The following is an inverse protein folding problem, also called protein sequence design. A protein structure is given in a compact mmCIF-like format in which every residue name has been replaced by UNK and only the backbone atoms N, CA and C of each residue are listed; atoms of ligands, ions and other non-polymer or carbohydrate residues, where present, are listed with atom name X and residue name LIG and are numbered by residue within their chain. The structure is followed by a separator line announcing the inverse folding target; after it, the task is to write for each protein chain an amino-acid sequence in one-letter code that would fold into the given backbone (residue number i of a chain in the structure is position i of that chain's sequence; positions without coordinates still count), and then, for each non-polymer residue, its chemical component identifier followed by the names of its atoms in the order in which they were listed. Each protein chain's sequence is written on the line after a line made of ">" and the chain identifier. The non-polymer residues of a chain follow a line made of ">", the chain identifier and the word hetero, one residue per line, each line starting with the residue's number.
data_IF_564809429131
#
_entry.id   IF_564809429131
#
_cell.length_a   1.000
_cell.length_b   1.000
_cell.length_c   1.000
_cell.angle_alpha   90.00
_cell.angle_beta   90.00
_cell.angle_gamma   90.00
#
_symmetry.space_group_name_H-M   'P 1'
#
loop_
_entity.id
_entity.type
_entity.pdbx_description
1 polymer ?
#
# COMPACT_ATOMS: atom_id res chain seq x y z
N UNK A 1 18.45 -15.14 4.50
CA UNK A 1 17.35 -14.10 4.23
C UNK A 1 16.07 -14.97 5.45
N UNK A 2 15.29 -14.28 6.48
CA UNK A 2 14.54 -14.82 7.33
C UNK A 2 12.77 -14.31 6.06
N UNK A 3 12.06 -15.07 6.36
CA UNK A 3 10.75 -14.88 5.79
C UNK A 3 10.00 -13.76 5.63
N UNK A 4 9.81 -12.77 7.28
CA UNK A 4 9.83 -11.90 7.47
C UNK A 4 9.66 -10.40 7.14
N UNK A 5 11.69 -10.46 6.42
CA UNK A 5 11.94 -9.68 5.87
C UNK A 5 11.68 -9.75 4.00
N UNK A 6 11.76 -10.96 3.69
CA UNK A 6 11.27 -10.82 2.57
C UNK A 6 9.60 -10.78 2.14
N UNK A 7 8.79 -10.71 2.98
CA UNK A 7 7.55 -9.83 3.25
C UNK A 7 7.55 -8.81 3.08
N UNK A 8 7.91 -8.12 3.95
CA UNK A 8 8.41 -6.97 4.45
C UNK A 8 8.86 -6.12 2.72
N UNK A 9 10.09 -6.64 2.26
CA UNK A 9 10.52 -5.87 1.07
C UNK A 9 9.65 -6.28 -0.04
N UNK A 10 8.47 -7.16 -0.03
CA UNK A 10 7.77 -7.52 -1.35
C UNK A 10 6.52 -6.59 -1.31
N UNK A 11 5.85 -6.08 0.10
CA UNK A 11 5.25 -5.09 0.24
C UNK A 11 5.52 -3.77 -0.31
N UNK A 12 6.61 -3.20 0.21
CA UNK A 12 7.74 -2.30 0.40
C UNK A 12 7.65 -2.06 -1.54
N UNK A 13 8.17 -3.03 -2.44
CA UNK A 13 8.38 -2.98 -3.93
C UNK A 13 6.97 -3.16 -4.19
N UNK A 14 5.83 -3.58 -4.04
CA UNK A 14 4.59 -3.47 -4.65
C UNK A 14 4.27 -1.86 -4.39
N UNK A 15 4.21 -1.30 -3.47
CA UNK A 15 3.74 -0.06 -2.93
C UNK A 15 4.50 1.18 -4.12
N UNK A 16 6.14 1.06 -4.21
CA UNK A 16 6.94 1.58 -4.89
C UNK A 16 6.45 1.14 -6.66
N UNK A 17 6.46 0.40 -6.88
CA UNK A 17 5.85 0.50 -8.15
C UNK A 17 4.42 0.58 -8.38
N UNK A 18 3.61 0.70 -7.15
CA UNK A 18 2.10 1.27 -8.06
C UNK A 18 2.53 2.51 -7.89
N UNK A 19 3.45 3.44 -6.74
CA UNK A 19 3.25 4.45 -7.27
C UNK A 19 3.93 5.27 -8.46
N UNK A 20 5.16 4.58 -8.99
CA UNK A 20 5.46 4.43 -10.86
C UNK A 20 4.18 4.61 -11.38
N UNK A 21 3.16 4.38 -11.17
CA UNK A 21 1.91 4.23 -12.31
C UNK A 21 1.10 4.72 -12.39
N UNK A 22 1.01 5.63 -11.20
CA UNK A 22 -0.48 6.83 -10.67
C UNK A 22 0.33 8.01 -11.66
N UNK A 23 -0.24 8.11 -12.18
CA UNK A 23 -0.68 10.13 -13.06
C UNK A 23 -0.66 11.12 -11.46
N UNK A 24 0.51 11.98 -11.30
CA UNK A 24 0.49 12.39 -10.23
C UNK A 24 -0.43 13.53 -10.29
N UNK A 25 -0.92 13.75 -11.23
CA UNK A 25 -1.78 15.29 -11.82
C UNK A 25 -3.41 14.74 -11.36
N UNK A 26 -3.60 13.38 -10.92
CA UNK A 26 -4.69 13.10 -10.88
C UNK A 26 -4.72 12.44 -9.53
N UNK A 27 -3.68 12.03 -8.93
CA UNK A 27 -3.44 10.71 -7.80
C UNK A 27 -2.52 11.02 -6.47
N UNK A 28 -2.24 12.24 -6.52
CA UNK A 28 -1.43 13.08 -5.81
C UNK A 28 -1.81 12.75 -4.30
N UNK A 29 -3.03 12.66 -3.58
CA UNK A 29 -3.18 12.49 -2.55
C UNK A 29 -3.05 10.94 -2.26
N UNK A 30 -3.49 9.86 -3.36
CA UNK A 30 -2.66 8.73 -3.18
C UNK A 30 -1.47 8.06 -3.08
N UNK A 31 -0.58 8.99 -4.06
CA UNK A 31 0.71 9.09 -3.62
C UNK A 31 1.29 9.23 -2.60
N UNK A 32 0.95 10.25 -2.32
CA UNK A 32 1.09 10.84 -0.83
C UNK A 32 0.91 9.79 0.34
N UNK A 33 -0.24 9.09 0.30
CA UNK A 33 -0.44 8.02 1.04
C UNK A 33 0.44 6.92 1.15
N UNK A 34 0.63 6.76 -0.54
CA UNK A 34 1.39 5.05 -0.28
C UNK A 34 2.75 5.31 -0.18
N UNK A 35 3.27 6.52 0.06
CA UNK A 35 4.69 6.94 0.36
C UNK A 35 4.57 6.89 1.84
N UNK A 36 3.80 7.53 2.74
CA UNK A 36 3.66 7.33 4.18
C UNK A 36 3.60 5.99 4.82
N UNK A 37 2.99 5.41 3.90
CA UNK A 37 2.89 3.91 4.13
C UNK A 37 4.28 3.09 3.80
N UNK A 38 4.59 3.46 2.71
CA UNK A 38 6.07 2.58 2.44
C UNK A 38 7.00 2.94 4.09
N UNK A 39 6.97 4.71 4.43
CA UNK A 39 7.98 4.85 5.58
C UNK A 39 7.34 4.44 7.04
N UNK A 40 6.34 4.03 6.94
CA UNK A 40 5.22 3.29 8.14
C UNK A 40 5.73 1.94 8.09
N UNK A 41 5.47 1.17 7.22
CA UNK A 41 6.00 -0.15 7.20
C UNK A 41 7.49 -0.15 7.32
N UNK A 42 8.49 0.19 6.39
CA UNK A 42 10.16 0.50 7.14
C UNK A 42 10.43 0.18 8.68
N UNK A 43 9.38 1.47 8.99
CA UNK A 43 9.95 1.56 10.84
C UNK A 43 9.20 0.48 11.95
N UNK A 44 8.03 -0.04 11.05
CA UNK A 44 7.44 -1.39 12.03
C UNK A 44 7.84 -2.47 11.21
N UNK A 45 9.00 -3.00 11.06
CA UNK A 45 9.34 -3.97 9.91
C UNK A 45 9.26 -5.34 11.26
N UNK A 46 9.01 -5.05 12.39
CA UNK A 46 8.74 -6.49 13.24
C UNK A 46 7.55 -6.78 13.17
N UNK A 47 6.50 -5.65 12.53
CA UNK A 47 5.06 -5.61 12.87
C UNK A 47 4.04 -5.33 11.59
N UNK A 48 4.79 -5.38 10.70
CA UNK A 48 4.22 -4.62 9.62
C UNK A 48 2.69 -5.40 9.42
N UNK A 49 2.28 -6.51 9.64
CA UNK A 49 1.14 -7.29 9.37
C UNK A 49 0.37 -6.11 10.31
N UNK A 50 0.09 -5.65 11.07
CA UNK A 50 -0.82 -5.10 12.07
C UNK A 50 -1.52 -3.83 11.14
N UNK A 51 -0.36 -3.23 10.14
CA UNK A 51 -0.63 -2.18 9.44
C UNK A 51 -1.13 -2.41 7.94
N UNK A 52 -1.41 -3.57 7.38
CA UNK A 52 -2.07 -4.44 6.07
C UNK A 52 -3.71 -3.75 6.85
N UNK A 53 -4.62 -3.90 7.61
CA UNK A 53 -5.87 -3.75 7.46
C UNK A 53 -6.15 -1.64 7.74
N UNK A 54 -5.19 -1.01 7.97
CA UNK A 54 -4.83 0.38 8.09
C UNK A 54 -4.94 0.58 6.75
N UNK A 55 -3.78 0.46 6.16
CA UNK A 55 -3.50 0.65 5.18
C UNK A 55 -4.35 0.56 3.78
N UNK A 56 -4.98 -0.67 3.80
CA UNK A 56 -6.41 -1.08 3.11
C UNK A 56 -7.76 -0.23 2.67
N UNK A 57 -7.86 0.47 4.42
CA UNK A 57 -8.54 1.04 4.94
C UNK A 57 -8.50 2.70 4.26
N UNK A 58 -7.14 2.65 4.96
CA UNK A 58 -6.78 4.28 4.18
C UNK A 58 -6.89 4.59 2.56
N UNK A 59 -6.57 3.48 1.79
CA UNK A 59 -6.33 3.48 0.32
C UNK A 59 -7.92 3.75 -0.11
N UNK A 60 -9.11 2.84 0.58
CA UNK A 60 -10.05 3.18 0.26
C UNK A 60 -10.84 4.49 0.44
N UNK A 61 -10.80 5.20 1.74
CA UNK A 61 -11.08 6.08 2.20
C UNK A 61 -10.62 7.40 1.33
N UNK A 62 -8.84 7.27 1.17
CA UNK A 62 -8.63 8.51 0.22
C UNK A 62 -9.30 8.48 -1.27
N UNK A 63 -9.02 7.14 -1.94
CA UNK A 63 -9.81 7.43 -3.28
C UNK A 63 -11.55 7.71 -2.98
N UNK A 64 -12.55 7.53 -2.01
CA UNK A 64 -13.52 7.74 -1.83
C UNK A 64 -13.61 9.43 -1.65
N UNK A 65 -12.48 9.86 -0.53
CA UNK A 65 -12.64 11.12 -0.36
C UNK A 65 -12.29 12.26 -0.95
N UNK A 66 -11.58 11.54 -2.57
CA UNK A 66 -10.97 12.72 -3.74
C UNK A 66 -12.17 12.41 -4.51
N UNK A 67 -13.51 11.66 -4.73
CA UNK A 67 -13.97 11.05 -5.44
C UNK A 67 -13.17 10.46 -7.07
N UNK A 68 -11.71 10.06 -6.47
CA UNK A 68 -11.17 9.01 -7.87
C UNK A 68 -11.71 7.98 -8.26
N UNK A 69 -11.64 7.66 -9.90
CA UNK A 69 -11.81 6.33 -10.50
C UNK A 69 -10.62 5.45 -9.91
N UNK A 70 -11.11 4.29 -9.04
CA UNK A 70 -10.10 3.34 -8.51
C UNK A 70 -8.54 3.31 -9.43
N UNK A 71 -8.06 3.63 -9.44
CA UNK A 71 -6.72 2.49 -10.29
C UNK A 71 -6.53 1.42 -10.29
N UNK A 72 -6.48 0.80 -11.40
CA UNK A 72 -6.32 -0.89 -11.93
C UNK A 72 -5.19 -1.44 -10.51
N UNK A 73 -4.09 -0.77 -10.73
CA UNK A 73 -2.89 -1.11 -9.85
C UNK A 73 -2.90 -0.68 -8.47
N UNK A 74 -3.62 0.34 -8.02
CA UNK A 74 -4.44 0.10 -6.46
C UNK A 74 -5.41 -0.97 -6.07
N UNK A 75 -5.86 -1.35 -7.32
CA UNK A 75 -6.84 -2.63 -6.83
C UNK A 75 -5.71 -3.48 -6.82
N UNK A 76 -5.09 -3.98 -7.66
CA UNK A 76 -3.92 -5.06 -7.57
C UNK A 76 -3.04 -4.86 -5.98
N UNK A 77 -2.74 -4.14 -5.87
CA UNK A 77 -1.68 -3.25 -4.29
C UNK A 77 -2.74 -4.22 -3.24
N UNK A 78 -4.02 -3.51 -3.40
CA UNK A 78 -5.10 -4.46 -1.98
C UNK A 78 -4.99 -5.05 -2.45
N UNK A 79 -4.72 -6.42 -2.96
CA UNK A 79 -4.95 -7.88 -3.11
C UNK A 79 -3.91 -8.23 -2.73
N UNK A 80 -2.76 -7.65 -3.22
CA UNK A 80 -1.59 -8.51 -2.83
C UNK A 80 -1.42 -8.00 -1.77
N UNK A 81 -2.17 -6.87 -0.66
CA UNK A 81 -2.01 -6.92 0.53
C UNK A 81 -2.50 -8.26 1.39
N UNK A 82 -3.95 -7.80 0.98
CA UNK A 82 -5.08 -8.83 1.42
C UNK A 82 -4.26 -10.43 1.42
N UNK A 83 -3.34 -10.86 0.62
CA UNK A 83 -3.21 -12.04 0.66
C UNK A 83 -2.38 -12.31 2.11
N UNK A 84 -1.64 -11.18 2.55
CA UNK A 84 -0.82 -11.73 3.86
C UNK A 84 -1.53 -11.55 5.06
N UNK A 85 -2.82 -11.31 4.90
CA UNK A 85 -4.10 -11.65 6.36
C UNK A 85 -4.32 -13.12 6.51
N UNK A 86 -4.45 -13.69 7.82
CA UNK A 86 -4.74 -14.69 8.12
C UNK A 86 -6.39 -14.97 7.38
N UNK A 87 -6.67 -16.18 6.33
CA UNK A 87 -8.26 -16.63 5.74
C UNK A 87 -9.05 -16.83 7.25
#
# INVERSE_FOLDING_TARGET
>A
MNAKSQELLTLVSDIKFTITKLDPAKHQPLIDLLKEYTEKIEENHKNFKSLINPFISSVEKCISDNNMIVPDDVTVLIKSFSAFLPN
#
